data_IF_283742919413
#
_entry.id   IF_283742919413
#
_cell.length_a   1.000
_cell.length_b   1.000
_cell.length_c   1.000
_cell.angle_alpha   90.00
_cell.angle_beta   90.00
_cell.angle_gamma   90.00
#
_symmetry.space_group_name_H-M   'P 1'
#
loop_
_entity.id
_entity.type
_entity.pdbx_description
1 polymer ?
#
# COMPACT_ATOMS: atom_id res chain seq x y z
N UNK A 1 -18.15 -50.73 56.11
CA UNK A 1 -17.65 -51.20 55.05
C UNK A 1 -18.03 -51.20 53.69
N UNK A 2 -17.64 -50.32 53.02
CA UNK A 2 -17.72 -49.99 51.53
C UNK A 2 -18.57 -50.52 50.19
N UNK A 3 -19.50 -49.46 50.29
CA UNK A 3 -19.18 -48.61 48.75
C UNK A 3 -19.53 -49.38 47.30
N UNK A 4 -20.61 -48.33 46.59
CA UNK A 4 -21.17 -48.48 45.35
C UNK A 4 -20.18 -48.62 44.35
N UNK A 5 -20.54 -48.97 43.44
CA UNK A 5 -20.97 -48.47 41.85
C UNK A 5 -21.82 -49.32 41.12
N UNK A 6 -22.64 -49.35 40.21
CA UNK A 6 -22.93 -48.36 39.07
C UNK A 6 -24.34 -48.74 38.19
N UNK A 7 -24.74 -47.33 38.37
CA UNK A 7 -26.40 -47.41 37.05
C UNK A 7 -26.49 -47.14 35.88
N UNK A 8 -26.98 -47.57 35.04
CA UNK A 8 -27.81 -47.42 34.09
C UNK A 8 -27.06 -46.93 32.68
N UNK A 9 -27.97 -48.06 31.97
CA UNK A 9 -27.88 -48.08 30.18
C UNK A 9 -29.26 -47.23 30.01
N UNK A 10 -28.56 -46.13 28.69
CA UNK A 10 -30.21 -45.54 28.00
C UNK A 10 -30.43 -44.21 27.47
N UNK A 11 -30.26 -44.33 25.92
CA UNK A 11 -30.34 -43.11 25.19
C UNK A 11 -31.36 -42.35 25.26
N UNK A 12 -30.88 -41.33 24.89
CA UNK A 12 -31.95 -39.79 24.11
C UNK A 12 -31.40 -39.19 23.34
N UNK A 13 -31.76 -39.06 22.18
CA UNK A 13 -31.96 -37.70 20.93
C UNK A 13 -31.46 -36.53 22.02
N UNK A 14 -30.69 -35.55 21.20
CA UNK A 14 -30.71 -33.98 21.67
C UNK A 14 -30.53 -33.09 19.87
N UNK A 15 -31.48 -32.40 19.27
CA UNK A 15 -31.39 -31.92 18.01
C UNK A 15 -31.01 -30.28 18.62
N UNK A 16 -29.82 -30.10 18.05
CA UNK A 16 -29.71 -28.25 18.08
C UNK A 16 -28.96 -28.48 16.87
N UNK A 17 -30.47 -27.37 15.60
CA UNK A 17 -29.48 -26.62 14.80
C UNK A 17 -29.80 -25.22 15.66
N UNK A 18 -28.61 -24.26 15.06
CA UNK A 18 -28.56 -22.96 14.76
C UNK A 18 -26.93 -22.32 14.79
N UNK A 19 -27.04 -21.77 13.30
CA UNK A 19 -25.94 -20.30 14.01
C UNK A 19 -24.83 -20.29 13.00
N UNK A 20 -24.33 -20.88 11.93
CA UNK A 20 -22.96 -19.61 10.59
C UNK A 20 -22.42 -18.78 12.19
N UNK A 21 -21.24 -19.14 12.20
CA UNK A 21 -20.59 -17.90 12.67
C UNK A 21 -18.74 -18.20 12.07
N UNK A 22 -18.71 -17.33 11.44
CA UNK A 22 -16.56 -17.28 10.68
C UNK A 22 -16.17 -16.69 11.94
N UNK A 23 -15.00 -17.88 12.50
CA UNK A 23 -14.43 -17.58 13.55
C UNK A 23 -13.20 -16.94 12.67
N UNK A 24 -13.72 -15.50 12.56
CA UNK A 24 -12.63 -14.10 12.50
C UNK A 24 -12.44 -13.86 13.92
N UNK A 25 -10.94 -14.23 14.53
CA UNK A 25 -10.34 -14.10 15.54
C UNK A 25 -10.18 -12.22 15.58
N UNK A 26 -10.09 -12.07 16.83
CA UNK A 26 -10.43 -10.29 16.92
C UNK A 26 -9.14 -9.53 16.75
N UNK A 27 -8.16 -10.66 16.66
CA UNK A 27 -6.92 -10.11 16.61
C UNK A 27 -6.30 -9.77 15.32
N UNK A 28 -7.15 -10.78 14.08
CA UNK A 28 -6.56 -9.86 12.35
C UNK A 28 -7.67 -9.23 12.24
N UNK A 29 -8.69 -8.79 12.76
CA UNK A 29 -9.70 -7.47 12.39
C UNK A 29 -8.45 -6.26 12.88
N UNK A 30 -8.13 -6.65 14.16
CA UNK A 30 -7.50 -5.42 14.69
C UNK A 30 -5.99 -4.89 14.07
N UNK A 31 -5.32 -6.01 13.98
CA UNK A 31 -4.01 -5.82 12.93
C UNK A 31 -4.13 -5.57 11.29
N UNK A 32 -5.02 -5.73 10.74
CA UNK A 32 -5.78 -5.38 9.43
C UNK A 32 -5.93 -3.80 9.61
N UNK A 33 -6.52 -2.94 10.25
CA UNK A 33 -7.24 -2.24 10.84
C UNK A 33 -6.10 -1.35 10.45
N UNK A 34 -5.06 -1.77 11.67
CA UNK A 34 -4.16 -0.38 12.20
C UNK A 34 -2.94 -0.40 10.70
N UNK A 35 -3.17 -1.36 9.72
CA UNK A 35 -2.29 -1.65 8.92
C UNK A 35 -2.73 -0.68 7.77
N UNK A 36 -4.20 -0.83 7.32
CA UNK A 36 -4.65 -0.05 6.28
C UNK A 36 -4.67 1.55 7.17
N UNK A 37 -5.02 2.11 8.17
CA UNK A 37 -4.59 3.46 9.05
C UNK A 37 -3.07 3.67 8.31
N UNK A 38 -2.44 2.85 8.89
CA UNK A 38 -0.80 3.08 8.47
C UNK A 38 -0.39 3.54 7.02
N UNK A 39 -1.65 2.65 6.26
CA UNK A 39 -0.97 2.79 4.40
C UNK A 39 -1.62 3.84 4.12
N UNK A 40 -2.57 4.81 4.82
CA UNK A 40 -3.14 5.67 4.32
C UNK A 40 -2.66 7.13 4.74
N UNK A 41 -1.99 7.14 6.22
CA UNK A 41 -1.21 8.00 6.78
C UNK A 41 0.10 8.15 5.93
N UNK A 42 0.62 6.85 5.15
CA UNK A 42 2.01 7.20 5.06
C UNK A 42 1.98 7.23 3.46
N UNK A 43 0.72 7.23 2.55
CA UNK A 43 0.53 7.61 1.07
C UNK A 43 -0.12 9.19 1.64
N UNK A 44 -0.72 9.57 1.91
CA UNK A 44 -1.05 11.27 1.83
C UNK A 44 -0.13 11.88 2.95
N UNK A 45 1.05 11.28 2.86
CA UNK A 45 2.36 11.98 2.62
C UNK A 45 3.16 12.22 1.69
N UNK A 46 3.37 11.06 1.30
CA UNK A 46 4.46 10.27 0.32
C UNK A 46 4.23 10.37 -0.91
N UNK A 47 2.69 9.83 -1.07
CA UNK A 47 2.19 9.79 -2.42
C UNK A 47 2.78 8.44 -3.23
N UNK A 48 4.13 8.53 -3.33
CA UNK A 48 5.02 7.46 -4.52
C UNK A 48 5.61 6.90 -3.20
N UNK A 49 5.97 5.45 -3.55
CA UNK A 49 6.45 4.41 -2.07
C UNK A 49 7.20 3.49 -3.45
N UNK A 50 8.04 2.96 -3.12
CA UNK A 50 8.35 1.24 -3.43
C UNK A 50 8.16 0.50 -1.93
N UNK A 51 7.84 -0.89 -2.63
CA UNK A 51 7.71 -1.41 -1.73
C UNK A 51 9.02 -2.09 -0.36
N UNK A 52 9.96 -1.75 -1.01
CA UNK A 52 11.08 -1.26 -0.10
C UNK A 52 11.15 -0.54 0.64
N UNK A 53 10.79 0.95 0.68
CA UNK A 53 10.53 1.99 1.36
C UNK A 53 9.18 1.74 2.24
N UNK A 54 8.40 1.26 1.73
CA UNK A 54 6.80 1.03 2.90
C UNK A 54 7.25 0.65 3.97
N UNK A 55 7.99 -1.09 3.48
CA UNK A 55 8.83 -1.96 4.43
C UNK A 55 9.53 -1.75 5.85
N UNK A 56 10.66 -0.53 5.35
CA UNK A 56 11.41 0.35 5.95
C UNK A 56 10.47 1.04 6.68
N UNK A 57 9.65 2.08 6.41
CA UNK A 57 8.77 3.07 7.38
C UNK A 57 7.95 2.09 8.35
N UNK A 58 7.22 0.90 7.94
CA UNK A 58 6.53 -0.12 8.77
C UNK A 58 7.17 -0.37 9.62
N UNK A 59 8.02 -0.90 9.39
CA UNK A 59 9.39 -0.82 10.52
C UNK A 59 9.84 -0.41 11.73
N UNK A 60 10.13 1.00 10.81
CA UNK A 60 10.14 2.29 11.77
C UNK A 60 9.03 2.05 12.87
N UNK A 61 7.40 2.37 12.09
CA UNK A 61 6.22 2.31 13.15
C UNK A 61 6.17 1.29 14.09
N UNK A 62 6.29 -0.11 13.83
CA UNK A 62 6.43 -0.79 14.76
C UNK A 62 7.13 -0.71 15.67
N UNK A 63 8.60 -0.56 15.73
CA UNK A 63 9.67 0.06 16.59
C UNK A 63 8.70 1.08 17.77
N UNK A 64 8.33 2.08 17.17
CA UNK A 64 7.27 2.98 18.00
C UNK A 64 6.30 2.71 19.34
N UNK A 65 6.10 1.09 19.01
CA UNK A 65 4.87 0.59 19.32
C UNK A 65 5.03 0.21 20.75
N UNK A 66 4.55 0.70 21.94
CA UNK A 66 5.09 0.32 23.33
C UNK A 66 5.58 -1.10 23.12
N UNK A 67 5.70 -1.94 23.65
CA UNK A 67 5.96 -3.58 24.01
C UNK A 67 4.69 -3.88 24.76
N UNK A 68 3.92 -5.19 24.07
CA UNK A 68 2.88 -5.39 24.61
C UNK A 68 1.47 -5.59 24.14
N UNK A 69 1.40 -3.92 22.83
CA UNK A 69 0.29 -3.96 22.31
C UNK A 69 0.08 -4.41 20.74
N UNK A 70 1.92 -4.69 20.50
CA UNK A 70 1.76 -5.36 18.99
C UNK A 70 1.66 -6.87 18.93
N UNK A 71 0.37 -7.30 18.67
CA UNK A 71 0.49 -8.38 17.98
C UNK A 71 0.37 -8.55 16.65
N UNK A 72 1.30 -8.11 16.04
CA UNK A 72 2.31 -8.05 14.37
C UNK A 72 2.60 -8.78 14.15
N UNK A 73 2.25 -10.27 13.90
CA UNK A 73 2.42 -11.22 13.00
C UNK A 73 3.25 -10.68 12.11
N UNK A 74 4.53 -11.50 12.16
CA UNK A 74 5.24 -11.43 10.49
C UNK A 74 4.33 -11.22 9.65
N UNK A 75 3.98 -9.70 8.82
CA UNK A 75 3.24 -9.72 7.94
C UNK A 75 4.16 -10.39 6.83
N UNK A 76 3.55 -10.92 5.24
CA UNK A 76 4.29 -11.02 4.41
C UNK A 76 4.19 -9.88 3.16
N UNK A 77 5.14 -10.16 2.48
CA UNK A 77 4.93 -8.93 1.51
C UNK A 77 4.07 -8.71 0.66
N UNK A 78 3.32 -10.13 0.29
CA UNK A 78 2.21 -10.14 -0.63
C UNK A 78 0.71 -9.85 0.43
N UNK A 79 0.63 -9.70 1.99
CA UNK A 79 -0.12 -9.18 3.07
C UNK A 79 0.11 -7.26 2.35
N UNK A 80 1.04 -7.17 2.50
CA UNK A 80 1.17 -5.55 3.04
C UNK A 80 1.20 -4.58 1.81
N UNK A 81 1.28 -5.71 0.26
CA UNK A 81 0.83 -5.06 -1.09
C UNK A 81 -0.76 -5.20 -1.30
N UNK A 82 -1.04 -6.25 -0.32
CA UNK A 82 -2.31 -6.38 -1.08
C UNK A 82 -3.36 -5.12 0.41
N UNK A 83 -2.65 -4.77 0.93
CA UNK A 83 -3.39 -3.52 2.05
C UNK A 83 -2.97 -2.29 1.32
N UNK A 84 -2.00 -2.05 0.85
CA UNK A 84 -1.65 -1.07 0.18
C UNK A 84 -2.72 -0.81 -0.92
N UNK A 85 -2.66 -2.16 -1.83
CA UNK A 85 -4.20 -1.68 -3.16
C UNK A 85 -5.58 -1.63 -2.49
N UNK A 86 -5.77 -2.14 -1.18
CA UNK A 86 -7.21 -1.86 -0.92
C UNK A 86 -7.44 -0.40 -0.61
N UNK A 87 -6.06 0.72 -0.45
CA UNK A 87 -6.26 1.41 0.22
C UNK A 87 -6.23 3.50 -1.12
N UNK A 88 -7.31 2.90 -1.46
CA UNK A 88 -6.78 3.81 -3.14
C UNK A 88 -5.46 4.17 -3.68
N UNK A 89 -4.86 2.76 -3.26
CA UNK A 89 -3.25 3.39 -4.07
C UNK A 89 -3.53 2.27 -5.66
N UNK A 90 -2.59 2.51 -6.39
CA UNK A 90 -2.13 1.92 -7.55
C UNK A 90 -0.26 0.98 -7.52
N UNK A 91 -0.30 -0.21 -7.88
CA UNK A 91 0.97 -0.16 -8.60
C UNK A 91 1.21 0.28 -9.88
N UNK A 92 2.00 1.26 -10.36
CA UNK A 92 3.02 1.63 -11.35
C UNK A 92 3.85 0.85 -11.80
N UNK A 93 3.52 0.26 -13.04
CA UNK A 93 4.68 -0.46 -13.71
C UNK A 93 5.60 0.32 -14.43
N UNK A 94 6.86 0.69 -13.99
CA UNK A 94 7.70 1.24 -14.11
C UNK A 94 8.58 0.77 -15.01
N UNK A 95 8.94 0.77 -16.27
CA UNK A 95 9.63 0.02 -17.47
C UNK A 95 10.92 0.50 -17.06
N UNK A 96 11.63 -0.47 -16.08
CA UNK A 96 13.36 0.10 -15.41
C UNK A 96 13.89 -0.62 -16.46
N UNK A 97 15.30 -0.22 -16.84
CA UNK A 97 16.04 -0.47 -17.79
C UNK A 97 16.46 -1.85 -17.15
N UNK A 98 17.03 -2.91 -18.28
CA UNK A 98 17.13 -4.37 -18.17
C UNK A 98 18.48 -4.69 -17.32
N UNK A 99 19.50 -2.97 -16.82
CA UNK A 99 20.80 -3.24 -16.19
C UNK A 99 20.49 -2.98 -14.97
N UNK A 100 19.42 -2.80 -14.51
CA UNK A 100 18.83 -1.79 -13.28
C UNK A 100 19.65 -2.62 -11.97
N UNK A 101 19.87 -2.47 -10.82
CA UNK A 101 20.27 -2.47 -9.39
C UNK A 101 19.85 -2.74 -8.73
N UNK A 102 18.57 -2.35 -9.32
CA UNK A 102 17.16 -2.36 -8.40
C UNK A 102 16.97 -3.78 -7.61
N UNK A 103 16.74 -3.93 -6.44
CA UNK A 103 15.95 -4.87 -5.56
C UNK A 103 14.65 -5.52 -6.32
N UNK A 104 13.94 -6.28 -6.33
CA UNK A 104 12.62 -6.34 -6.73
C UNK A 104 11.98 -5.53 -6.06
N UNK A 105 11.99 -5.40 -4.53
CA UNK A 105 11.07 -4.60 -3.71
C UNK A 105 11.11 -3.19 -4.26
N UNK A 106 12.33 -2.69 -4.41
CA UNK A 106 12.30 -1.13 -5.06
C UNK A 106 11.66 -1.18 -6.07
N UNK A 107 11.51 -2.30 -7.07
CA UNK A 107 11.13 -2.17 -8.77
C UNK A 107 9.44 -2.11 -8.28
N UNK A 108 8.88 -2.32 -7.10
CA UNK A 108 7.69 -2.22 -7.01
C UNK A 108 7.22 -1.17 -6.57
N UNK A 109 6.44 -0.19 -7.23
CA UNK A 109 6.31 1.07 -6.91
C UNK A 109 4.83 1.51 -6.74
N UNK A 110 4.21 1.35 -5.44
CA UNK A 110 2.90 2.23 -5.64
C UNK A 110 2.69 3.76 -5.43
N UNK A 111 1.76 4.04 -5.48
CA UNK A 111 1.15 6.02 -5.43
C UNK A 111 -0.03 6.01 -5.41
N UNK A 112 -0.40 6.64 -4.31
CA UNK A 112 -1.38 7.08 -3.84
C UNK A 112 -2.86 7.60 -5.33
N UNK A 113 -3.59 6.89 -5.17
CA UNK A 113 -4.02 7.14 -6.84
C UNK A 113 -5.20 7.96 -6.70
N UNK A 114 -6.41 8.10 -5.62
CA UNK A 114 -7.11 8.87 -4.95
C UNK A 114 -7.26 9.78 -3.99
N UNK A 115 -7.44 11.01 -3.95
CA UNK A 115 -7.40 11.81 -2.64
C UNK A 115 -8.93 12.58 -2.85
N UNK A 116 -9.24 12.54 -3.83
CA UNK A 116 -10.90 13.12 -3.73
C UNK A 116 -10.58 14.67 -4.01
N UNK A 117 -9.41 15.25 -4.94
CA UNK A 117 -9.54 16.41 -4.75
C UNK A 117 -9.41 16.23 -6.60
N UNK A 118 -9.07 17.50 -7.03
CA UNK A 118 -8.92 17.93 -8.55
C UNK A 118 -7.24 17.71 -8.70
N UNK A 119 -6.52 17.48 -7.72
CA UNK A 119 -5.02 17.10 -8.54
C UNK A 119 -4.79 15.60 -8.93
N UNK A 120 -6.10 14.75 -8.46
CA UNK A 120 -5.74 13.00 -8.51
C UNK A 120 -5.73 13.10 -10.35
N UNK A 121 -6.82 13.83 -11.25
CA UNK A 121 -6.25 14.06 -12.52
C UNK A 121 -4.82 14.16 -13.09
N UNK A 122 -3.83 15.01 -12.47
CA UNK A 122 -2.89 15.69 -12.75
C UNK A 122 -2.03 14.40 -12.90
N UNK A 123 -2.18 13.72 -11.50
CA UNK A 123 -1.50 12.58 -10.86
C UNK A 123 -1.75 11.26 -11.85
N UNK A 124 -2.79 11.16 -12.46
CA UNK A 124 -3.33 9.78 -13.03
C UNK A 124 -2.53 10.40 -14.49
N UNK A 125 -2.16 11.13 -15.64
CA UNK A 125 -1.74 11.65 -16.20
C UNK A 125 -0.10 11.10 -15.79
N UNK A 126 0.40 11.73 -14.99
CA UNK A 126 2.02 11.68 -14.55
C UNK A 126 2.45 10.20 -14.17
N UNK A 127 1.07 9.54 -13.93
CA UNK A 127 1.44 8.09 -13.83
C UNK A 127 1.78 7.42 -14.71
N UNK A 128 0.72 7.65 -15.49
CA UNK A 128 0.45 6.93 -17.00
C UNK A 128 1.70 6.67 -17.91
N UNK A 129 2.44 8.86 -17.59
CA UNK A 129 3.59 8.31 -18.73
C UNK A 129 4.67 7.93 -17.61
N UNK A 130 5.18 7.80 -16.35
CA UNK A 130 5.78 6.73 -16.15
C UNK A 130 5.39 5.33 -15.83
N UNK A 131 4.14 4.67 -16.80
CA UNK A 131 3.77 3.55 -17.06
C UNK A 131 4.57 2.90 -18.45
N UNK A 132 5.30 4.15 -18.72
CA UNK A 132 5.81 4.19 -20.59
C UNK A 132 6.91 4.17 -20.44
N UNK A 133 7.43 4.94 -19.49
CA UNK A 133 8.68 6.25 -19.37
C UNK A 133 9.21 5.65 -17.88
N UNK A 134 10.71 4.98 -17.98
CA UNK A 134 11.48 5.44 -16.80
C UNK A 134 11.71 6.66 -15.90
N UNK A 135 11.82 7.52 -17.20
CA UNK A 135 12.36 9.07 -16.66
C UNK A 135 11.59 10.06 -17.69
N UNK A 136 11.30 11.22 -17.27
CA UNK A 136 10.77 11.87 -18.56
C UNK A 136 11.27 13.33 -17.92
N UNK A 137 11.24 14.41 -19.01
CA UNK A 137 11.33 15.98 -18.98
C UNK A 137 10.45 16.42 -18.71
N UNK A 138 10.18 17.54 -17.81
CA UNK A 138 9.47 18.60 -17.64
C UNK A 138 8.46 18.72 -18.31
N UNK A 139 8.99 19.47 -19.66
CA UNK A 139 7.86 19.67 -21.07
C UNK A 139 7.27 18.32 -21.64
N UNK A 140 7.50 16.94 -21.23
CA UNK A 140 7.01 16.14 -21.63
C UNK A 140 5.82 16.11 -21.21
N UNK A 141 5.56 15.93 -19.69
CA UNK A 141 4.64 16.19 -18.51
C UNK A 141 3.97 17.32 -19.15
N UNK A 142 4.53 18.55 -19.15
CA UNK A 142 3.49 19.81 -19.51
C UNK A 142 2.71 19.69 -20.96
N UNK A 143 3.32 18.81 -21.71
CA UNK A 143 2.63 18.52 -22.89
C UNK A 143 1.42 18.15 -23.00
N UNK A 144 1.51 16.52 -22.15
CA UNK A 144 0.72 15.83 -22.17
C UNK A 144 -0.50 16.17 -20.99
N UNK A 145 -0.25 17.10 -19.94
CA UNK A 145 -1.38 17.81 -19.05
C UNK A 145 -1.93 18.65 -20.27
N UNK A 146 -1.47 19.24 -20.89
CA UNK A 146 -1.89 20.54 -21.84
C UNK A 146 -2.98 19.98 -22.56
N UNK A 147 -3.15 18.49 -23.28
CA UNK A 147 -3.30 17.46 -23.89
C UNK A 147 -4.63 16.76 -23.34
N UNK A 148 -4.18 16.29 -22.01
CA UNK A 148 -5.33 15.58 -21.34
C UNK A 148 -6.36 16.39 -20.97
N UNK A 149 -6.29 17.60 -20.11
CA UNK A 149 -6.61 18.66 -19.06
C UNK A 149 -6.79 19.64 -19.30
N UNK A 150 -5.93 20.27 -20.29
CA UNK A 150 -6.02 21.61 -20.62
C UNK A 150 -4.92 22.49 -19.90
N UNK A 151 -4.52 24.19 -20.31
CA UNK A 151 -3.97 24.70 -19.86
C UNK A 151 -3.17 24.44 -18.38
N UNK A 152 -2.51 24.33 -17.37
CA UNK A 152 -2.14 23.90 -16.10
C UNK A 152 -1.27 24.96 -15.78
N UNK A 153 -1.32 25.35 -15.40
CA UNK A 153 -0.36 26.56 -14.17
C UNK A 153 1.09 26.01 -13.77
N UNK A 154 2.21 26.56 -13.97
CA UNK A 154 3.33 26.25 -13.82
C UNK A 154 3.40 25.38 -12.35
N UNK A 155 3.03 26.26 -11.69
CA UNK A 155 2.99 26.08 -10.15
C UNK A 155 2.34 24.59 -9.71
N UNK A 156 1.40 24.40 -10.44
CA UNK A 156 0.36 23.27 -10.16
C UNK A 156 1.27 21.75 -11.00
N UNK A 157 2.17 22.13 -11.83
CA UNK A 157 3.28 21.01 -12.70
C UNK A 157 4.06 20.77 -11.40
N UNK A 158 4.73 22.33 -11.03
CA UNK A 158 5.89 22.06 -10.02
C UNK A 158 5.38 21.58 -8.62
N UNK A 159 3.94 21.63 -7.92
CA UNK A 159 4.05 20.95 -6.79
C UNK A 159 3.52 19.56 -7.07
N UNK A 160 3.08 18.76 -7.86
CA UNK A 160 3.14 17.47 -8.41
C UNK A 160 4.33 16.99 -8.83
N UNK A 161 5.29 17.64 -9.45
CA UNK A 161 6.67 16.86 -9.87
C UNK A 161 6.89 16.96 -8.40
N UNK A 162 7.03 17.73 -7.33
CA UNK A 162 7.57 17.73 -6.08
C UNK A 162 7.00 16.39 -4.69
N UNK A 163 5.27 16.54 -4.98
CA UNK A 163 4.77 15.68 -4.50
C UNK A 163 5.20 14.18 -4.92
N UNK A 164 5.82 14.22 -6.11
CA UNK A 164 5.42 12.59 -6.84
C UNK A 164 6.87 12.00 -7.41
N UNK A 165 7.93 13.17 -7.97
CA UNK A 165 9.11 12.70 -8.70
C UNK A 165 9.90 13.32 -7.48
N UNK A 166 11.15 12.83 -7.84
CA UNK A 166 12.80 13.32 -7.96
C UNK A 166 13.26 13.82 -8.96
N UNK A 167 14.47 15.02 -9.12
CA UNK A 167 15.21 15.60 -10.20
C UNK A 167 16.33 14.91 -9.89
N UNK A 168 17.15 14.44 -11.30
CA UNK A 168 18.12 14.10 -11.23
C UNK A 168 18.62 14.25 -13.03
N UNK A 169 19.60 14.80 -13.01
CA UNK A 169 20.62 14.96 -14.55
C UNK A 169 19.77 15.88 -15.14
N UNK A 170 18.54 16.77 -14.80
CA UNK A 170 17.69 17.31 -15.60
C UNK A 170 15.96 16.12 -15.93
N UNK A 171 16.72 15.58 -15.80
CA UNK A 171 15.27 14.13 -15.83
C UNK A 171 14.62 14.43 -14.88
N UNK A 172 13.50 13.94 -14.64
CA UNK A 172 12.22 13.47 -13.21
C UNK A 172 12.07 11.92 -13.42
N UNK A 173 12.25 11.43 -12.43
CA UNK A 173 11.94 10.00 -11.62
C UNK A 173 10.73 10.14 -10.89
N UNK A 174 10.26 8.79 -10.66
CA UNK A 174 9.20 8.40 -9.59
C UNK A 174 10.30 8.38 -8.34
N UNK A 175 9.71 8.90 -7.11
CA UNK A 175 10.39 8.88 -5.92
C UNK A 175 10.67 7.26 -5.87
N UNK A 176 12.08 7.24 -5.25
CA UNK A 176 12.49 5.54 -5.21
C UNK A 176 12.75 5.00 -6.41
N UNK A 177 12.45 5.72 -7.65
CA UNK A 177 13.24 4.63 -8.68
C UNK A 177 14.39 5.45 -9.19
N UNK A 178 14.82 6.61 -8.83
CA UNK A 178 16.30 7.14 -9.08
C UNK A 178 17.41 6.12 -9.11
N UNK A 179 18.37 6.32 -10.13
CA UNK A 179 19.31 5.29 -9.75
C UNK A 179 20.47 6.18 -8.63
N UNK A 180 20.66 5.79 -8.01
CA UNK A 180 21.92 6.32 -6.67
C UNK A 180 23.29 6.10 -7.39
#
# INVERSE_FOLDING_TARGET
>A
MDTTPHLTNGSVNGDLEHANGNGASPSDASSSTELSDFVKKIFSKHFVLTLCEFKRLFGLHLAEVPAGQVVVQSMSDFMLQDAILQNACRQIHVPFPSQTKLAADEQKVFCLWETGNDSDKLRHVLFELFSKNYRIKRTMLQSKLSEEVGEIPKTDIDRLLKECCISSSGMWYLKGTCPS
#
